data_IF_157021241200
#
_entry.id   IF_157021241200
#
_cell.length_a   1.000
_cell.length_b   1.000
_cell.length_c   1.000
_cell.angle_alpha   90.00
_cell.angle_beta   90.00
_cell.angle_gamma   90.00
#
_symmetry.space_group_name_H-M   'P 1'
#
loop_
_entity.id
_entity.type
_entity.pdbx_description
1 polymer ?
#
# COMPACT_ATOMS: atom_id res chain seq x y z
N UNK A 1 22.76 1.77 22.65
CA UNK A 1 21.92 2.28 22.12
C UNK A 1 21.92 2.19 20.40
N UNK A 2 20.70 1.45 20.51
CA UNK A 2 20.22 0.75 19.34
C UNK A 2 19.54 1.86 18.22
N UNK A 3 20.18 2.82 17.44
CA UNK A 3 19.96 3.82 17.10
C UNK A 3 18.90 3.23 15.34
N UNK A 4 18.73 2.02 15.48
CA UNK A 4 17.81 0.99 14.29
C UNK A 4 16.73 1.16 14.93
N UNK A 5 16.34 1.06 16.28
CA UNK A 5 14.87 0.91 16.57
C UNK A 5 14.11 1.64 16.03
N UNK A 6 12.73 1.12 16.05
CA UNK A 6 11.59 1.44 15.70
C UNK A 6 10.43 1.97 16.62
N UNK A 7 10.07 3.32 16.47
CA UNK A 7 8.73 3.52 17.75
C UNK A 7 7.87 2.47 16.73
N UNK A 8 6.67 2.23 18.15
CA UNK A 8 5.63 1.27 17.89
C UNK A 8 4.93 1.58 18.35
N UNK A 9 3.47 1.94 17.31
CA UNK A 9 2.67 2.34 17.96
C UNK A 9 1.72 1.43 18.56
N UNK A 10 0.53 1.65 19.47
CA UNK A 10 0.04 0.77 20.45
C UNK A 10 -1.11 -0.31 19.71
N UNK A 11 -1.52 0.11 18.56
CA UNK A 11 -1.71 -0.61 16.81
C UNK A 11 -1.46 -1.46 16.68
N UNK A 12 0.05 -1.30 16.59
CA UNK A 12 1.05 -2.39 15.90
C UNK A 12 0.65 -3.86 17.14
N UNK A 13 0.25 -3.69 18.41
CA UNK A 13 0.57 -4.56 19.48
C UNK A 13 -0.58 -5.20 19.14
N UNK A 14 -1.65 -4.71 18.97
CA UNK A 14 -2.63 -5.67 18.79
C UNK A 14 -2.46 -7.15 17.71
N UNK A 15 -2.86 -8.62 17.93
CA UNK A 15 -2.81 -9.60 17.97
C UNK A 15 -1.05 -9.84 17.86
N UNK A 16 -0.60 -9.40 18.47
CA UNK A 16 1.25 -9.48 18.58
C UNK A 16 1.87 -8.73 17.48
N UNK A 17 1.29 -8.24 16.64
CA UNK A 17 1.79 -8.25 15.21
C UNK A 17 3.13 -7.16 15.11
N UNK A 18 3.55 -6.25 16.05
CA UNK A 18 4.87 -5.73 16.08
C UNK A 18 6.12 -7.20 16.28
N UNK A 19 5.92 -7.96 16.80
CA UNK A 19 6.65 -9.12 17.25
C UNK A 19 6.98 -10.15 15.61
N UNK A 20 6.27 -9.42 14.55
CA UNK A 20 6.32 -10.61 13.26
C UNK A 20 6.49 -9.42 11.90
N UNK A 21 6.34 -8.11 12.33
CA UNK A 21 6.02 -7.28 11.20
C UNK A 21 7.32 -6.55 10.53
N UNK A 22 7.53 -6.77 9.83
CA UNK A 22 9.24 -6.18 8.72
C UNK A 22 9.11 -4.41 9.19
N UNK A 23 7.77 -4.09 9.31
CA UNK A 23 7.62 -2.59 9.68
C UNK A 23 7.91 -2.13 11.02
N UNK A 24 7.99 -3.38 12.35
CA UNK A 24 8.27 -2.76 13.76
C UNK A 24 9.24 -3.55 14.24
N UNK A 25 9.66 -4.60 13.97
CA UNK A 25 10.78 -5.61 14.12
C UNK A 25 12.21 -5.06 14.04
N UNK A 26 13.05 -5.18 15.33
CA UNK A 26 14.10 -4.34 15.49
C UNK A 26 15.10 -4.84 14.65
N UNK A 27 16.24 -4.47 14.11
CA UNK A 27 16.88 -5.26 13.39
C UNK A 27 17.97 -6.68 13.91
N UNK A 28 17.00 -8.09 13.56
CA UNK A 28 17.50 -9.02 14.30
C UNK A 28 17.54 -10.16 12.68
N UNK A 29 17.67 -11.22 13.07
CA UNK A 29 18.04 -12.78 12.05
C UNK A 29 16.86 -12.41 10.60
N UNK A 30 15.67 -12.35 12.36
CA UNK A 30 13.90 -12.71 11.58
C UNK A 30 14.01 -11.47 10.64
N UNK A 31 14.26 -10.32 10.74
CA UNK A 31 13.97 -9.31 9.98
C UNK A 31 14.54 -9.02 8.75
N UNK A 32 16.05 -9.65 9.31
CA UNK A 32 16.68 -9.71 7.87
C UNK A 32 16.05 -10.63 6.87
N UNK A 33 15.82 -11.97 7.46
CA UNK A 33 15.36 -12.74 6.49
C UNK A 33 14.15 -11.75 5.73
N UNK A 34 12.88 -11.61 6.37
CA UNK A 34 11.47 -11.28 5.81
C UNK A 34 12.35 -10.18 4.58
N UNK A 35 13.40 -9.40 5.27
CA UNK A 35 13.40 -8.70 3.69
C UNK A 35 14.35 -9.29 3.17
N UNK A 36 15.24 -10.00 3.39
CA UNK A 36 15.58 -10.50 2.11
C UNK A 36 15.00 -11.34 0.96
N UNK A 37 13.76 -12.04 1.45
CA UNK A 37 12.74 -12.61 0.56
C UNK A 37 12.08 -11.35 0.02
N UNK A 38 11.55 -10.32 0.50
CA UNK A 38 10.95 -9.51 0.12
C UNK A 38 11.78 -8.78 -0.95
N UNK A 39 13.30 -8.17 -0.98
CA UNK A 39 13.62 -7.72 -2.13
C UNK A 39 14.26 -8.64 -3.00
N UNK A 40 14.58 -9.92 -3.04
CA UNK A 40 15.16 -11.07 -3.38
C UNK A 40 13.95 -11.76 -4.57
N UNK A 41 12.56 -11.74 -3.86
CA UNK A 41 12.04 -12.58 -4.75
C UNK A 41 10.36 -11.70 -5.14
N UNK A 42 9.99 -10.40 -3.96
CA UNK A 42 8.78 -9.71 -4.43
C UNK A 42 9.02 -8.70 -5.15
N UNK A 43 9.91 -7.90 -4.68
CA UNK A 43 10.38 -6.30 -5.01
C UNK A 43 11.40 -6.48 -6.15
N UNK A 44 12.03 -7.28 -6.80
CA UNK A 44 13.49 -7.66 -7.85
C UNK A 44 12.93 -6.65 -9.03
N UNK A 45 13.74 -6.19 -9.68
CA UNK A 45 13.11 -5.23 -11.28
C UNK A 45 12.16 -5.92 -12.24
N UNK A 46 12.86 -7.33 -12.34
CA UNK A 46 12.17 -8.40 -13.44
C UNK A 46 10.38 -8.70 -12.89
N UNK A 47 10.27 -8.91 -11.38
CA UNK A 47 9.14 -9.14 -11.29
C UNK A 47 8.25 -7.42 -11.49
N UNK A 48 9.01 -6.29 -10.68
CA UNK A 48 8.44 -4.94 -11.26
C UNK A 48 8.07 -4.93 -12.58
N UNK A 49 9.13 -5.47 -13.79
CA UNK A 49 8.83 -5.12 -15.37
C UNK A 49 7.75 -6.12 -15.69
N UNK A 50 7.88 -7.36 -15.22
CA UNK A 50 6.29 -8.04 -15.15
C UNK A 50 5.28 -7.67 -14.91
N UNK A 51 4.81 -6.81 -13.66
CA UNK A 51 4.14 -6.13 -13.43
C UNK A 51 3.65 -4.61 -13.73
N UNK A 52 4.45 -4.02 -14.65
CA UNK A 52 4.42 -2.66 -15.07
C UNK A 52 2.90 -2.52 -15.89
N UNK A 53 2.42 -3.59 -16.79
CA UNK A 53 1.30 -3.15 -17.53
C UNK A 53 0.21 -2.94 -16.93
N UNK A 54 0.13 -3.68 -15.27
CA UNK A 54 -0.81 -3.69 -14.96
C UNK A 54 -0.88 -2.08 -13.78
N UNK A 55 0.00 -2.27 -13.37
CA UNK A 55 0.36 -0.75 -12.96
C UNK A 55 0.18 -0.08 -13.75
N UNK A 56 0.61 0.07 -14.87
CA UNK A 56 0.05 1.45 -15.79
C UNK A 56 -1.46 1.61 -16.21
N UNK A 57 -1.99 0.27 -15.99
CA UNK A 57 -3.09 0.72 -16.43
C UNK A 57 -4.18 1.24 -15.31
N UNK A 58 -3.74 0.99 -13.69
CA UNK A 58 -4.16 1.41 -12.76
C UNK A 58 -3.83 3.21 -12.81
N UNK A 59 -2.63 4.09 -13.30
CA UNK A 59 -2.49 5.33 -13.20
C UNK A 59 -3.46 5.60 -14.38
N UNK A 60 -3.70 4.97 -15.48
CA UNK A 60 -4.24 5.45 -17.04
C UNK A 60 -5.85 5.70 -16.28
N UNK A 61 -6.63 5.09 -15.45
CA UNK A 61 -7.60 4.98 -14.82
C UNK A 61 -7.76 6.10 -13.81
N UNK A 62 -6.84 6.27 -13.33
CA UNK A 62 -6.99 7.89 -12.56
C UNK A 62 -6.91 9.23 -13.37
N UNK A 63 -6.10 9.07 -13.99
CA UNK A 63 -5.80 9.84 -15.09
C UNK A 63 -7.15 9.92 -15.81
N UNK A 64 -8.35 8.83 -16.17
CA UNK A 64 -9.43 9.34 -17.16
C UNK A 64 -10.42 9.41 -15.91
N UNK A 65 -10.47 9.01 -14.41
CA UNK A 65 -11.30 9.79 -13.46
C UNK A 65 -11.10 11.16 -13.41
N UNK A 66 -9.79 12.01 -13.41
CA UNK A 66 -9.07 13.06 -12.87
C UNK A 66 -9.76 13.87 -14.34
N UNK A 67 -9.89 13.46 -15.62
CA UNK A 67 -10.29 13.82 -16.38
C UNK A 67 -11.82 14.07 -16.66
N UNK A 68 -12.65 13.18 -16.20
CA UNK A 68 -13.88 13.18 -16.34
C UNK A 68 -14.31 13.93 -15.15
N UNK A 69 -13.66 14.13 -14.08
CA UNK A 69 -14.06 15.24 -13.15
C UNK A 69 -13.66 16.69 -13.81
N UNK A 70 -12.62 16.81 -14.30
CA UNK A 70 -12.65 18.22 -14.59
C UNK A 70 -13.67 18.47 -15.97
N UNK A 71 -14.10 17.50 -16.79
CA UNK A 71 -15.10 17.59 -17.80
C UNK A 71 -16.79 17.91 -17.40
N UNK A 72 -16.81 17.73 -15.61
CA UNK A 72 -17.86 17.47 -14.95
C UNK A 72 -17.31 18.76 -13.87
N UNK A 73 -16.23 19.55 -13.86
CA UNK A 73 -16.05 20.72 -12.60
C UNK A 73 -16.27 20.42 -11.25
N UNK A 74 -16.18 19.42 -11.28
CA UNK A 74 -16.14 18.53 -9.95
C UNK A 74 -14.88 18.44 -9.11
N UNK A 75 -14.42 18.80 -7.86
CA UNK A 75 -13.81 18.94 -6.91
C UNK A 75 -13.20 17.62 -7.00
N UNK A 76 -11.74 16.88 -6.83
CA UNK A 76 -10.90 15.36 -6.92
C UNK A 76 -10.41 15.88 -5.88
N UNK A 77 -10.97 14.79 -4.81
CA UNK A 77 -10.18 14.38 -3.62
C UNK A 77 -8.88 13.08 -3.69
N UNK A 78 -7.80 14.52 -3.80
CA UNK A 78 -6.50 14.04 -4.40
C UNK A 78 -5.98 12.37 -3.17
N UNK A 79 -5.71 13.07 -1.57
CA UNK A 79 -5.34 12.14 -0.80
C UNK A 79 -6.69 10.61 -0.72
N UNK A 80 -7.58 11.17 -1.46
CA UNK A 80 -8.46 9.76 -1.17
C UNK A 80 -8.39 8.72 -2.83
N UNK A 81 -8.27 9.49 -3.71
CA UNK A 81 -7.88 8.88 -4.98
C UNK A 81 -6.37 8.30 -5.28
N UNK A 82 -5.52 9.33 -4.92
CA UNK A 82 -3.96 8.37 -4.54
C UNK A 82 -3.90 6.97 -3.68
N UNK A 83 -4.88 7.16 -2.59
CA UNK A 83 -4.85 6.04 -1.92
C UNK A 83 -5.85 4.92 -2.88
N UNK A 84 -6.78 5.11 -3.18
CA UNK A 84 -7.50 4.20 -3.79
C UNK A 84 -6.90 3.60 -5.18
N UNK A 85 -5.70 4.33 -5.58
CA UNK A 85 -5.06 3.66 -6.47
C UNK A 85 -4.06 2.85 -5.99
N UNK A 86 -3.16 3.08 -5.26
CA UNK A 86 -1.93 2.77 -4.48
C UNK A 86 -2.54 1.35 -4.02
N UNK A 87 -4.12 1.44 -3.54
CA UNK A 87 -4.57 0.41 -2.69
C UNK A 87 -4.79 -1.00 -3.66
N UNK A 88 -5.56 -0.40 -5.10
CA UNK A 88 -5.99 -1.31 -6.05
C UNK A 88 -4.09 -1.79 -6.71
N UNK A 89 -3.14 -1.10 -6.86
CA UNK A 89 -1.76 -1.06 -7.36
C UNK A 89 -0.79 -2.56 -6.62
N UNK A 90 -1.29 -2.66 -5.40
CA UNK A 90 -0.82 -3.15 -4.19
C UNK A 90 -1.68 -4.57 -4.80
N UNK A 91 -2.69 -4.38 -4.15
CA UNK A 91 -3.65 -5.49 -4.19
C UNK A 91 -3.79 -6.67 -5.50
N UNK A 92 -3.29 -5.92 -6.57
CA UNK A 92 -3.25 -6.42 -7.97
C UNK A 92 -1.74 -7.25 -7.86
N UNK A 93 -1.01 -5.87 -7.81
CA UNK A 93 0.46 -7.03 -7.84
C UNK A 93 0.29 -8.40 -6.84
N UNK A 94 -0.11 -8.08 -5.52
CA UNK A 94 0.13 -9.60 -4.41
C UNK A 94 -0.89 -10.63 -4.91
N UNK A 95 -2.17 -10.30 -5.27
CA UNK A 95 -3.32 -11.04 -5.51
C UNK A 95 -4.35 -11.21 -6.85
N UNK A 96 -3.73 -10.20 -7.91
CA UNK A 96 -3.83 -10.11 -9.07
C UNK A 96 -5.78 -9.51 -8.75
N UNK A 97 -6.69 -9.09 -7.91
CA UNK A 97 -7.59 -8.10 -7.66
C UNK A 97 -7.42 -6.56 -7.70
N UNK A 98 -8.67 -6.11 -7.75
CA UNK A 98 -8.69 -5.07 -7.32
C UNK A 98 -9.96 -4.87 -6.37
N UNK A 99 -9.23 -4.36 -4.68
CA UNK A 99 -9.82 -4.39 -3.40
C UNK A 99 -10.81 -3.05 -3.12
N UNK A 100 -10.23 -2.44 -4.63
CA UNK A 100 -11.14 -0.61 -4.16
C UNK A 100 -11.93 -0.57 -5.96
N UNK A 101 -13.18 0.14 -5.80
CA UNK A 101 -13.68 0.66 -6.76
C UNK A 101 -13.45 2.31 -6.41
N UNK A 102 -13.21 3.48 -7.34
CA UNK A 102 -13.36 4.92 -7.49
C UNK A 102 -14.01 5.05 -6.35
N UNK A 103 -15.47 4.32 -6.73
CA UNK A 103 -16.97 4.53 -6.31
C UNK A 103 -17.22 3.97 -4.93
N UNK A 104 -16.76 3.44 -4.54
CA UNK A 104 -16.96 2.26 -3.12
C UNK A 104 -16.26 2.90 -1.88
N UNK A 105 -17.38 2.72 -0.71
CA UNK A 105 -17.09 2.83 0.48
C UNK A 105 -15.47 2.31 1.11
N UNK A 106 -15.41 0.65 0.33
CA UNK A 106 -14.03 0.21 1.31
C UNK A 106 -13.56 1.00 0.87
N UNK A 107 -12.45 1.83 -0.06
CA UNK A 107 -11.16 2.23 -0.21
C UNK A 107 -11.15 3.50 1.22
N UNK A 108 -12.30 4.37 1.41
CA UNK A 108 -12.24 4.76 2.68
C UNK A 108 -12.09 4.15 4.07
N UNK A 109 -13.18 2.67 3.73
CA UNK A 109 -12.60 2.29 5.14
C UNK A 109 -10.70 1.92 5.38
N UNK A 110 -10.51 1.50 4.24
CA UNK A 110 -9.51 0.85 4.21
C UNK A 110 -8.11 1.84 4.69
N UNK A 111 -8.51 3.10 4.25
CA UNK A 111 -8.00 4.48 4.76
C UNK A 111 -8.23 4.84 6.30
N UNK A 112 -9.44 4.72 6.48
CA UNK A 112 -9.20 4.89 8.10
C UNK A 112 -8.49 3.92 8.66
N UNK A 113 -8.68 2.43 8.54
CA UNK A 113 -7.72 1.77 9.47
C UNK A 113 -6.60 1.99 9.24
N UNK A 114 -5.47 2.83 8.31
CA UNK A 114 -4.67 2.71 7.95
C UNK A 114 -3.82 3.43 8.52
N UNK A 115 -4.78 4.44 8.70
CA UNK A 115 -4.88 6.34 8.99
C UNK A 115 -4.20 5.74 10.90
N UNK A 116 -5.33 5.18 11.47
CA UNK A 116 -5.48 4.78 12.84
C UNK A 116 -4.14 3.79 13.04
N UNK A 117 -3.65 2.70 12.15
CA UNK A 117 -2.58 2.16 12.54
C UNK A 117 -1.57 3.25 12.49
N UNK A 118 -1.08 3.92 12.19
CA UNK A 118 0.21 5.21 11.77
C UNK A 118 -0.36 6.01 12.70
N UNK A 119 -1.23 6.29 13.69
CA UNK A 119 -1.12 7.15 14.94
C UNK A 119 -0.17 6.38 15.80
#
# INVERSE_FOLDING_TARGET
IDFASRQIPDSAWAADHAKFSMAWLPVCPKWREIRKISAIQLFTSQRLDASQGLRRKKVDELVEFVKHCCEKRVAVNIGREAFTTTLNLLSNTFFSIDLSIHDSSGSQEFKDVAWHITQ
#
